data_IF_690754500882
#
_entry.id   IF_690754500882
#
_cell.length_a   1.000
_cell.length_b   1.000
_cell.length_c   1.000
_cell.angle_alpha   90.00
_cell.angle_beta   90.00
_cell.angle_gamma   90.00
#
_symmetry.space_group_name_H-M   'P 1'
#
loop_
_entity.id
_entity.type
_entity.pdbx_description
1 polymer ?
#
# COMPACT_ATOMS: atom_id res chain seq x y z
N UNK A 1 -16.25 16.19 -13.04
CA UNK A 1 -16.37 16.23 -14.75
C UNK A 1 -17.18 15.04 -15.61
N UNK A 2 -17.47 15.38 -16.73
CA UNK A 2 -18.44 14.39 -17.91
C UNK A 2 -17.56 14.29 -19.27
N UNK A 3 -17.64 13.33 -20.14
CA UNK A 3 -17.03 13.34 -21.50
C UNK A 3 -18.05 13.39 -22.32
N UNK A 4 -18.14 14.05 -23.33
CA UNK A 4 -18.88 14.88 -24.52
C UNK A 4 -18.66 13.89 -25.71
N UNK A 5 -19.33 13.15 -26.26
CA UNK A 5 -18.74 12.81 -27.86
C UNK A 5 -19.39 13.55 -28.98
N UNK A 6 -18.86 14.78 -29.45
CA UNK A 6 -19.50 15.65 -30.45
C UNK A 6 -18.50 15.70 -31.20
N UNK A 7 -17.91 15.14 -32.48
CA UNK A 7 -17.17 15.76 -33.44
C UNK A 7 -15.75 15.18 -32.66
N UNK A 8 -15.44 14.04 -31.96
CA UNK A 8 -14.38 13.93 -30.93
C UNK A 8 -14.48 13.77 -29.48
N UNK A 9 -14.03 13.12 -28.55
CA UNK A 9 -14.32 13.00 -27.27
C UNK A 9 -13.67 14.81 -26.62
N UNK A 10 -14.51 14.84 -25.75
CA UNK A 10 -14.02 16.17 -25.37
C UNK A 10 -14.70 15.71 -23.37
N UNK A 11 -13.90 16.04 -22.66
CA UNK A 11 -13.65 16.21 -21.17
C UNK A 11 -14.05 17.72 -20.96
N UNK A 12 -15.74 17.74 -20.39
CA UNK A 12 -16.47 18.99 -19.79
C UNK A 12 -16.32 18.91 -17.90
N UNK A 13 -15.37 20.39 -17.83
CA UNK A 13 -15.78 20.78 -16.48
C UNK A 13 -17.58 20.88 -16.42
N UNK A 14 -18.37 20.12 -15.12
CA UNK A 14 -19.78 20.62 -14.71
C UNK A 14 -20.05 21.23 -13.74
N UNK A 15 -18.79 21.68 -12.89
CA UNK A 15 -18.73 22.29 -11.19
C UNK A 15 -19.67 23.65 -11.43
N UNK A 16 -19.00 24.73 -12.17
CA UNK A 16 -19.62 25.98 -12.60
C UNK A 16 -21.75 25.63 -12.28
N UNK A 17 -21.96 24.96 -13.67
CA UNK A 17 -23.02 25.00 -14.01
C UNK A 17 -24.08 23.92 -13.32
N UNK A 18 -23.28 22.92 -12.22
CA UNK A 18 -24.04 22.46 -11.67
C UNK A 18 -24.30 23.44 -10.09
N UNK A 19 -23.52 23.96 -9.79
CA UNK A 19 -23.55 24.72 -8.26
C UNK A 19 -24.08 26.44 -8.47
N UNK A 20 -23.97 27.07 -9.80
CA UNK A 20 -24.11 28.08 -10.18
C UNK A 20 -24.60 28.95 -11.08
N UNK A 21 -25.63 27.44 -12.00
CA UNK A 21 -26.71 27.71 -12.76
C UNK A 21 -26.01 28.43 -14.28
N UNK A 22 -24.12 28.53 -14.08
CA UNK A 22 -23.16 29.60 -14.86
C UNK A 22 -22.84 28.32 -16.01
N UNK A 23 -22.67 29.21 -17.27
CA UNK A 23 -21.78 28.30 -18.55
C UNK A 23 -20.88 27.18 -18.14
N UNK A 24 -20.46 26.21 -18.34
CA UNK A 24 -19.72 25.41 -18.48
C UNK A 24 -17.86 26.29 -18.38
N UNK A 25 -17.71 25.42 -17.35
CA UNK A 25 -16.30 26.34 -16.56
C UNK A 25 -15.22 25.68 -18.09
N UNK A 26 -14.86 25.12 -18.56
CA UNK A 26 -14.03 24.53 -19.57
C UNK A 26 -14.39 23.14 -20.49
N UNK A 27 -14.19 23.21 -21.47
CA UNK A 27 -13.93 21.84 -22.06
C UNK A 27 -12.05 21.48 -23.05
N UNK A 28 -12.19 20.29 -22.58
CA UNK A 28 -10.65 20.06 -22.94
C UNK A 28 -10.77 18.99 -24.09
N UNK A 29 -10.35 18.72 -25.75
CA UNK A 29 -10.11 17.57 -26.00
C UNK A 29 -9.81 16.73 -25.55
N UNK A 30 -10.29 15.13 -25.19
CA UNK A 30 -10.00 13.64 -24.86
C UNK A 30 -8.90 13.30 -25.43
N UNK A 31 -8.23 14.14 -26.54
CA UNK A 31 -7.27 12.99 -27.41
C UNK A 31 -5.73 14.07 -27.14
N UNK A 32 -5.80 15.44 -26.29
CA UNK A 32 -4.50 15.60 -25.68
C UNK A 32 -4.29 14.97 -23.84
N UNK A 33 -5.75 15.28 -23.34
CA UNK A 33 -5.53 14.36 -22.09
C UNK A 33 -5.21 12.93 -22.04
N UNK A 34 -5.80 12.01 -23.04
CA UNK A 34 -5.70 10.97 -23.28
C UNK A 34 -4.12 10.28 -23.34
N UNK A 35 -3.29 11.30 -24.22
CA UNK A 35 -2.41 11.23 -24.95
C UNK A 35 -1.06 11.13 -23.66
N UNK A 36 -1.56 12.50 -22.73
CA UNK A 36 -0.18 12.92 -21.62
C UNK A 36 -0.80 11.95 -20.83
N UNK A 37 -1.58 11.40 -20.16
CA UNK A 37 -2.08 10.25 -19.47
C UNK A 37 -1.37 9.29 -19.90
N UNK A 38 -1.47 8.63 -20.83
CA UNK A 38 -0.56 7.55 -21.42
C UNK A 38 0.74 7.63 -21.15
N UNK A 39 1.43 8.72 -21.67
CA UNK A 39 2.52 9.28 -21.51
C UNK A 39 3.29 9.12 -20.14
N UNK A 40 2.74 9.73 -18.84
CA UNK A 40 2.76 9.48 -17.64
C UNK A 40 2.76 8.28 -17.37
N UNK A 41 1.81 7.38 -17.76
CA UNK A 41 1.81 5.83 -17.05
C UNK A 41 2.68 4.90 -17.57
N UNK A 42 2.96 5.50 -19.05
CA UNK A 42 4.24 4.48 -19.67
C UNK A 42 5.62 5.08 -19.08
N UNK A 43 5.95 6.15 -18.41
CA UNK A 43 7.11 6.13 -17.95
C UNK A 43 7.17 6.29 -16.15
N UNK A 44 5.64 6.36 -15.82
CA UNK A 44 5.60 5.34 -14.52
C UNK A 44 5.79 4.67 -14.65
N UNK A 45 5.70 3.52 -15.62
CA UNK A 45 6.04 2.11 -15.87
C UNK A 45 7.27 1.70 -16.09
N UNK A 46 7.99 2.29 -16.65
CA UNK A 46 9.34 2.48 -17.36
C UNK A 46 10.05 1.38 -15.80
N UNK A 47 10.76 0.48 -16.38
CA UNK A 47 12.00 -0.66 -15.82
C UNK A 47 12.80 -0.51 -14.98
N UNK A 48 13.04 0.84 -14.79
CA UNK A 48 14.32 1.36 -13.71
C UNK A 48 13.19 1.63 -12.87
N UNK A 49 12.06 2.51 -12.42
CA UNK A 49 11.22 2.47 -11.71
C UNK A 49 10.67 1.74 -10.72
N UNK A 50 10.17 0.81 -11.47
CA UNK A 50 9.76 -0.74 -11.20
C UNK A 50 10.85 -1.45 -10.67
N UNK A 51 12.17 -1.63 -10.87
CA UNK A 51 13.27 -2.02 -10.49
C UNK A 51 13.49 -1.22 -9.34
N UNK A 52 13.45 0.06 -9.22
CA UNK A 52 13.62 0.81 -7.87
C UNK A 52 13.10 0.51 -6.64
N UNK A 53 11.85 0.45 -7.34
CA UNK A 53 10.50 0.25 -6.28
C UNK A 53 10.31 -0.97 -5.94
N UNK A 54 10.96 -2.39 -6.27
CA UNK A 54 11.14 -3.66 -6.13
C UNK A 54 11.95 -3.67 -5.28
N UNK A 55 13.16 -2.93 -5.56
CA UNK A 55 14.63 -3.11 -4.38
C UNK A 55 14.41 -2.82 -3.10
N UNK A 56 13.44 -1.33 -3.02
CA UNK A 56 13.05 -0.41 -1.79
C UNK A 56 12.11 -1.51 -1.03
N UNK A 57 11.22 -2.15 -1.54
CA UNK A 57 10.22 -2.80 -0.95
C UNK A 57 10.99 -4.02 -0.38
N UNK A 58 12.00 -4.78 -1.20
CA UNK A 58 12.64 -6.08 -0.80
C UNK A 58 13.68 -5.58 0.79
N UNK A 59 14.27 -4.32 0.58
CA UNK A 59 14.97 -3.49 2.08
C UNK A 59 13.75 -3.45 2.96
N UNK A 60 12.40 -3.33 3.09
CA UNK A 60 11.31 -2.47 3.69
C UNK A 60 10.79 -4.23 4.61
N UNK A 61 10.90 -5.24 3.47
CA UNK A 61 10.41 -6.37 3.96
C UNK A 61 11.64 -7.36 4.34
N UNK A 62 12.58 -6.89 4.61
CA UNK A 62 14.14 -7.61 5.30
C UNK A 62 13.98 -6.74 6.55
N UNK A 63 13.83 -5.41 6.54
CA UNK A 63 13.74 -4.51 7.75
C UNK A 63 12.64 -4.81 8.69
N UNK A 64 11.10 -5.31 8.75
CA UNK A 64 10.30 -5.52 8.93
C UNK A 64 10.35 -7.21 9.65
N UNK A 65 10.95 -7.54 8.59
CA UNK A 65 11.02 -9.44 9.42
C UNK A 65 12.47 -9.41 10.31
N UNK A 66 13.43 -8.74 10.12
CA UNK A 66 14.40 -8.58 11.25
C UNK A 66 13.60 -7.62 12.22
N UNK A 67 12.70 -7.03 12.49
CA UNK A 67 12.29 -6.49 13.82
C UNK A 67 11.37 -7.28 14.16
N UNK A 68 10.31 -8.06 13.79
CA UNK A 68 9.76 -9.13 14.22
C UNK A 68 10.64 -10.24 14.87
N UNK A 69 11.69 -10.59 13.84
CA UNK A 69 12.31 -11.69 14.79
C UNK A 69 12.85 -10.82 15.96
N UNK A 70 13.35 -10.11 16.09
CA UNK A 70 13.92 -9.66 17.48
C UNK A 70 12.61 -9.52 18.29
N UNK A 71 11.97 -9.07 18.21
CA UNK A 71 10.49 -9.30 19.08
C UNK A 71 9.74 -10.85 19.53
N UNK A 72 10.18 -11.60 18.42
CA UNK A 72 9.50 -13.05 18.99
C UNK A 72 10.63 -13.63 20.13
N UNK A 73 12.49 -12.92 19.74
CA UNK A 73 13.37 -13.35 20.69
C UNK A 73 13.27 -12.88 22.05
N UNK A 74 12.36 -11.41 22.03
CA UNK A 74 12.31 -11.13 23.22
C UNK A 74 11.62 -11.60 24.27
N UNK A 75 9.95 -11.69 23.26
CA UNK A 75 9.01 -12.78 23.66
C UNK A 75 9.44 -14.05 24.49
N UNK A 76 10.52 -14.86 24.06
CA UNK A 76 11.24 -15.91 24.45
C UNK A 76 12.07 -15.90 25.45
N UNK A 77 12.73 -14.60 25.64
CA UNK A 77 13.44 -14.23 27.11
C UNK A 77 12.46 -14.42 27.82
N UNK A 78 11.00 -13.08 27.59
CA UNK A 78 10.41 -12.70 28.70
C UNK A 78 9.27 -14.42 29.04
N UNK A 79 9.05 -15.28 28.63
CA UNK A 79 8.97 -16.82 29.17
C UNK A 79 9.23 -17.48 29.32
N UNK A 80 10.84 -17.55 29.25
CA UNK A 80 11.79 -18.23 30.56
C UNK A 80 11.47 -17.80 31.50
N UNK A 81 11.98 -15.96 31.57
CA UNK A 81 12.06 -15.52 32.87
C UNK A 81 10.15 -15.70 33.92
N UNK A 82 9.56 -15.74 33.34
CA UNK A 82 8.38 -16.01 33.57
C UNK A 82 8.30 -17.30 34.22
N UNK A 83 8.46 -18.56 33.59
CA UNK A 83 9.02 -19.75 33.70
C UNK A 83 10.35 -20.74 34.89
N UNK A 84 10.83 -19.23 35.23
CA UNK A 84 11.83 -19.44 35.91
C UNK A 84 11.45 -18.26 37.48
N UNK A 85 10.53 -17.56 37.12
CA UNK A 85 10.02 -17.49 38.84
C UNK A 85 8.63 -18.07 38.85
N UNK A 86 8.31 -18.83 38.37
CA UNK A 86 7.20 -20.21 38.38
C UNK A 86 7.74 -21.21 39.62
N UNK A 87 9.08 -21.77 38.84
CA UNK A 87 9.94 -22.64 39.56
C UNK A 87 10.50 -22.01 40.80
N UNK A 88 10.70 -20.93 41.29
CA UNK A 88 11.18 -20.21 42.65
C UNK A 88 9.83 -20.33 43.11
N UNK A 89 8.80 -20.06 43.01
CA UNK A 89 7.57 -19.66 43.64
C UNK A 89 7.27 -21.00 43.94
N UNK A 90 7.04 -21.88 43.63
CA UNK A 90 6.79 -23.32 43.46
C UNK A 90 7.49 -23.89 44.62
N UNK A 91 9.15 -23.54 44.89
CA UNK A 91 10.53 -24.08 45.69
C UNK A 91 10.35 -23.72 47.21
N UNK A 92 9.67 -22.24 47.40
CA UNK A 92 9.35 -21.63 48.43
C UNK A 92 8.51 -22.33 49.34
N UNK A 93 9.22 -21.85 50.59
CA UNK A 93 8.55 -22.76 51.79
C UNK A 93 7.15 -21.71 52.28
N UNK A 94 6.19 -22.50 52.57
CA UNK A 94 5.15 -22.30 52.68
C UNK A 94 4.70 -21.23 53.90
N UNK A 95 5.92 -21.55 54.88
CA UNK A 95 5.71 -20.99 56.28
C UNK A 95 6.58 -19.68 55.97
N UNK A 96 7.41 -19.30 55.19
CA UNK A 96 7.62 -17.90 54.91
C UNK A 96 6.84 -16.95 53.92
N UNK A 97 5.79 -16.69 54.61
CA UNK A 97 4.90 -16.13 54.25
C UNK A 97 5.51 -14.34 53.12
N UNK A 98 6.03 -13.71 54.11
CA UNK A 98 6.60 -12.45 53.06
C UNK A 98 7.53 -13.06 51.71
N UNK A 99 8.32 -13.66 51.53
CA UNK A 99 9.12 -14.41 51.07
C UNK A 99 8.36 -15.15 49.73
N UNK A 100 6.96 -16.32 49.98
CA UNK A 100 6.02 -16.51 49.02
C UNK A 100 5.08 -15.19 48.14
N UNK A 101 5.03 -14.42 49.16
CA UNK A 101 3.88 -13.26 48.23
C UNK A 101 5.04 -12.21 47.59
N UNK A 102 6.27 -12.71 47.86
CA UNK A 102 7.36 -11.64 47.13
C UNK A 102 7.63 -12.47 45.44
N UNK A 103 7.39 -13.43 45.39
CA UNK A 103 7.84 -14.25 44.27
C UNK A 103 6.64 -14.26 43.95
N UNK A 104 4.88 -14.48 44.59
CA UNK A 104 4.55 -14.35 43.52
C UNK A 104 3.98 -12.72 42.94
N UNK A 105 4.26 -11.94 43.48
CA UNK A 105 4.47 -10.53 43.04
C UNK A 105 5.17 -10.45 41.30
N UNK A 106 6.29 -10.84 41.95
CA UNK A 106 7.21 -11.46 40.52
C UNK A 106 7.13 -12.37 39.21
N UNK A 107 6.44 -13.25 39.85
CA UNK A 107 5.92 -14.10 38.69
C UNK A 107 4.47 -13.71 38.05
N UNK A 108 3.53 -13.13 38.81
CA UNK A 108 2.43 -12.21 38.37
C UNK A 108 3.31 -10.91 37.03
N UNK A 109 4.11 -9.89 37.62
CA UNK A 109 4.32 -9.27 36.93
C UNK A 109 5.19 -9.67 35.34
N UNK A 110 6.05 -11.04 35.71
CA UNK A 110 6.64 -11.09 34.41
C UNK A 110 5.48 -12.22 33.27
N UNK A 111 4.24 -12.36 34.36
CA UNK A 111 3.27 -13.25 33.54
C UNK A 111 2.68 -11.90 32.08
N UNK A 112 2.79 -10.59 33.11
CA UNK A 112 2.41 -9.37 32.32
C UNK A 112 2.97 -9.12 31.44
N UNK A 113 4.18 -8.88 31.49
CA UNK A 113 5.41 -8.55 30.80
C UNK A 113 5.14 -9.48 29.60
N UNK A 114 5.03 -11.22 29.65
CA UNK A 114 4.64 -11.99 28.50
C UNK A 114 3.55 -11.50 27.45
N UNK A 115 2.43 -11.20 28.81
CA UNK A 115 1.33 -10.99 27.88
C UNK A 115 1.25 -9.84 27.03
N UNK A 116 1.91 -8.58 27.17
CA UNK A 116 2.18 -7.65 27.30
C UNK A 116 2.86 -7.38 25.86
N UNK A 117 3.60 -8.36 25.27
CA UNK A 117 5.03 -8.51 24.35
C UNK A 117 3.78 -9.76 23.59
N UNK A 118 2.94 -10.60 23.76
CA UNK A 118 2.17 -11.11 22.71
C UNK A 118 1.52 -10.53 21.96
N UNK A 119 0.84 -9.20 22.50
CA UNK A 119 0.11 -8.59 22.47
C UNK A 119 0.92 -7.39 21.15
N UNK A 120 1.91 -7.28 21.89
CA UNK A 120 2.68 -6.67 20.96
C UNK A 120 2.82 -6.91 19.47
N UNK A 121 3.23 -7.63 19.51
CA UNK A 121 3.67 -8.99 18.43
C UNK A 121 2.56 -8.90 17.27
N UNK A 122 1.15 -9.57 18.12
CA UNK A 122 -0.10 -9.87 17.70
C UNK A 122 -0.51 -8.72 16.96
N UNK A 123 -0.32 -7.38 17.63
CA UNK A 123 -0.79 -6.08 17.01
C UNK A 123 0.37 -5.56 15.28
N UNK A 124 1.47 -5.78 15.84
CA UNK A 124 2.10 -5.69 14.36
C UNK A 124 2.17 -7.05 13.04
N UNK A 125 1.12 -8.01 13.41
CA UNK A 125 0.77 -9.06 12.61
C UNK A 125 -0.51 -8.76 11.88
N UNK A 126 -0.65 -7.71 10.81
CA UNK A 126 -1.97 -7.42 10.38
C UNK A 126 -2.49 -8.71 10.54
N UNK A 127 -4.28 -8.57 10.40
CA UNK A 127 -4.99 -9.41 10.50
C UNK A 127 -5.02 -9.94 8.50
N UNK A 128 -4.65 -11.28 8.10
CA UNK A 128 -4.04 -11.83 7.14
C UNK A 128 -5.05 -11.38 5.76
N UNK A 129 -4.74 -10.17 5.40
CA UNK A 129 -4.63 -9.69 4.72
C UNK A 129 -4.09 -9.58 3.18
N UNK A 130 -4.41 -10.47 2.10
CA UNK A 130 -4.27 -11.36 0.88
C UNK A 130 -2.67 -10.44 1.24
N UNK A 131 -1.79 -12.06 1.33
CA UNK A 131 -0.67 -12.15 1.31
C UNK A 131 0.45 -11.15 0.23
N UNK A 132 1.06 -10.89 0.88
CA UNK A 132 2.20 -9.55 0.44
C UNK A 132 2.30 -10.75 -0.62
N UNK A 133 2.04 -11.22 -2.45
CA UNK A 133 2.83 -12.12 -3.26
C UNK A 133 4.13 -11.67 -2.75
N UNK A 134 4.92 -12.36 -2.48
CA UNK A 134 6.42 -12.46 -2.65
C UNK A 134 6.32 -12.23 -4.11
N UNK A 135 6.78 -10.81 -4.60
CA UNK A 135 7.08 -11.03 -6.06
C UNK A 135 7.76 -11.67 -6.42
N UNK A 136 8.62 -12.54 -6.68
CA UNK A 136 9.93 -13.71 -6.92
C UNK A 136 10.44 -12.63 -7.81
N UNK A 137 11.31 -12.82 -7.47
CA UNK A 137 12.24 -12.12 -8.80
C UNK A 137 12.47 -12.54 -10.11
N UNK A 138 12.01 -14.24 -10.45
CA UNK A 138 11.27 -14.42 -11.62
C UNK A 138 10.11 -14.04 -12.31
N UNK A 139 9.24 -13.49 -11.25
CA UNK A 139 8.25 -12.83 -11.54
C UNK A 139 8.19 -11.09 -11.86
N UNK A 140 8.92 -10.81 -11.13
CA UNK A 140 9.62 -9.14 -10.95
C UNK A 140 10.43 -9.09 -12.78
N UNK A 141 11.07 -10.29 -12.91
CA UNK A 141 11.91 -10.16 -14.41
C UNK A 141 10.76 -10.49 -15.15
N UNK A 142 10.07 -11.11 -15.23
CA UNK A 142 8.75 -11.34 -16.30
C UNK A 142 8.05 -10.08 -16.36
N UNK A 143 7.71 -8.94 -15.42
CA UNK A 143 6.87 -7.69 -15.17
C UNK A 143 8.03 -6.99 -16.06
N UNK A 144 9.35 -6.83 -15.53
CA UNK A 144 9.90 -5.60 -16.34
C UNK A 144 9.95 -5.96 -18.04
N UNK A 145 9.92 -7.23 -18.51
CA UNK A 145 10.50 -7.38 -19.76
C UNK A 145 9.04 -7.19 -20.32
N UNK A 146 8.08 -6.93 -19.49
CA UNK A 146 6.81 -6.78 -19.99
C UNK A 146 6.44 -5.46 -19.98
N UNK A 147 6.80 -4.98 -19.28
CA UNK A 147 6.68 -3.37 -19.37
C UNK A 147 7.99 -2.67 -20.07
N UNK A 148 9.23 -3.35 -20.16
CA UNK A 148 9.65 -2.58 -21.57
C UNK A 148 9.01 -3.15 -22.90
N UNK A 149 8.13 -3.78 -23.15
CA UNK A 149 7.62 -4.10 -24.45
C UNK A 149 6.66 -3.22 -24.06
N UNK A 150 6.13 -2.50 -23.15
CA UNK A 150 4.75 -2.13 -22.96
C UNK A 150 4.17 -0.75 -23.62
N UNK A 151 5.39 0.41 -24.17
CA UNK A 151 4.65 1.12 -25.01
C UNK A 151 4.64 0.83 -26.56
N UNK A 152 5.47 -0.37 -26.96
CA UNK A 152 5.60 -0.99 -28.19
C UNK A 152 3.69 -1.20 -28.06
N UNK A 153 3.32 -2.27 -27.65
CA UNK A 153 1.72 -3.08 -27.21
C UNK A 153 0.55 -1.65 -27.03
N UNK A 154 0.83 -0.81 -26.52
CA UNK A 154 0.41 0.53 -25.80
C UNK A 154 -0.36 1.63 -27.43
N UNK A 155 0.94 1.32 -28.54
CA UNK A 155 0.57 2.60 -29.90
C UNK A 155 0.08 1.12 -30.55
N UNK A 156 -0.47 0.03 -30.44
CA UNK A 156 -0.62 -0.88 -31.29
C UNK A 156 -2.33 -1.22 -31.40
N UNK A 157 -2.61 -0.84 -32.78
CA UNK A 157 -4.61 -1.18 -32.73
C UNK A 157 -4.85 -2.44 -32.30
N UNK A 158 -4.27 -3.36 -32.13
CA UNK A 158 -4.48 -4.41 -31.29
C UNK A 158 -4.94 -4.29 -30.09
N UNK A 159 -4.74 -3.64 -29.13
CA UNK A 159 -5.30 -3.08 -27.85
C UNK A 159 -6.62 -2.50 -27.98
N UNK A 160 -7.34 -2.90 -26.97
CA UNK A 160 -8.73 -2.19 -27.50
C UNK A 160 -8.96 -1.20 -26.49
N UNK A 161 -9.70 -0.23 -26.23
CA UNK A 161 -9.34 1.01 -25.39
C UNK A 161 -10.56 0.28 -24.24
N UNK A 162 -10.86 -0.67 -23.89
CA UNK A 162 -11.30 -1.27 -22.71
C UNK A 162 -10.11 -1.73 -21.88
N UNK A 163 -9.30 -2.64 -22.26
CA UNK A 163 -7.99 -3.18 -21.71
C UNK A 163 -7.47 -1.57 -21.42
N UNK A 164 -6.87 -0.85 -22.41
CA UNK A 164 -5.98 0.22 -22.16
C UNK A 164 -6.50 0.87 -20.60
N UNK A 165 -8.26 1.26 -20.59
CA UNK A 165 -8.59 1.55 -19.14
C UNK A 165 -8.57 0.70 -18.18
N UNK A 166 -8.89 -0.24 -18.27
CA UNK A 166 -8.54 -1.61 -17.45
C UNK A 166 -7.04 -1.29 -16.49
N UNK A 167 -6.07 -1.12 -17.52
CA UNK A 167 -4.59 -1.26 -17.18
C UNK A 167 -4.20 -0.13 -16.17
N UNK A 168 -5.25 1.06 -16.91
CA UNK A 168 -4.77 2.91 -15.96
C UNK A 168 -5.45 2.76 -15.01
N UNK A 169 -7.02 1.87 -14.47
CA UNK A 169 -7.65 2.13 -13.10
C UNK A 169 -6.72 1.20 -12.31
N UNK A 170 -5.85 0.06 -12.78
CA UNK A 170 -5.02 -0.27 -11.84
C UNK A 170 -4.06 0.14 -11.12
N UNK A 171 -3.44 1.78 -11.71
CA UNK A 171 -2.29 2.40 -11.15
C UNK A 171 -2.39 4.07 -10.79
N UNK A 172 -3.60 4.69 -11.85
CA UNK A 172 -4.11 5.71 -11.33
C UNK A 172 -5.67 5.42 -10.65
N UNK A 173 -5.06 6.42 -9.49
CA UNK A 173 -6.75 7.36 -8.43
C UNK A 173 -6.76 8.10 -9.04
N UNK A 174 -6.14 9.52 -9.37
CA UNK A 174 -6.89 10.36 -10.17
C UNK A 174 -6.26 10.91 -10.69
N UNK A 175 -7.14 11.78 -11.87
CA UNK A 175 -5.96 12.62 -12.64
C UNK A 175 -6.32 13.99 -12.48
N UNK A 176 -5.53 15.24 -12.04
CA UNK A 176 -6.02 16.12 -11.64
C UNK A 176 -5.62 17.67 -12.80
N UNK A 177 -6.14 18.05 -13.49
CA UNK A 177 -6.48 19.31 -14.08
C UNK A 177 -5.87 20.01 -13.73
N UNK A 178 -4.63 20.95 -14.03
CA UNK A 178 -4.52 22.46 -13.59
C UNK A 178 -4.91 22.90 -14.46
N UNK A 179 -5.36 24.82 -14.13
CA UNK A 179 -6.03 25.44 -15.20
C UNK A 179 -5.43 26.37 -15.91
N UNK A 180 -4.43 25.98 -16.40
CA UNK A 180 -3.63 27.29 -17.29
C UNK A 180 -3.84 27.96 -18.25
N UNK A 181 -3.29 29.54 -18.46
CA UNK A 181 -3.57 30.86 -18.51
C UNK A 181 -4.27 30.80 -20.40
N UNK A 182 -4.12 30.03 -20.95
CA UNK A 182 -4.47 29.51 -22.57
C UNK A 182 -5.00 28.12 -22.75
N UNK A 183 -5.97 27.37 -22.54
CA UNK A 183 -6.26 26.44 -22.41
C UNK A 183 -5.03 24.96 -22.18
N UNK A 184 -4.17 25.24 -22.17
CA UNK A 184 -3.26 24.24 -22.00
C UNK A 184 -3.25 24.24 -20.21
N UNK A 185 -4.16 22.77 -20.42
CA UNK A 185 -4.40 22.25 -18.83
C UNK A 185 -3.11 21.29 -18.64
N UNK A 186 -2.50 21.64 -17.56
CA UNK A 186 -1.52 20.53 -16.98
C UNK A 186 -2.39 19.91 -16.35
N UNK A 187 -1.96 18.52 -16.90
CA UNK A 187 -2.12 17.01 -16.28
C UNK A 187 -1.50 16.80 -15.22
N UNK A 188 -1.55 17.18 -14.11
CA UNK A 188 -0.63 16.16 -13.20
C UNK A 188 -1.34 14.70 -12.59
N UNK A 189 -0.98 13.92 -13.09
CA UNK A 189 -1.33 12.42 -12.60
C UNK A 189 -1.00 12.05 -11.41
N UNK A 190 -2.16 12.01 -10.45
CA UNK A 190 -1.53 11.18 -9.08
C UNK A 190 -1.53 9.72 -9.04
N UNK A 191 -0.72 8.98 -9.00
CA UNK A 191 -0.43 7.71 -8.86
C UNK A 191 -0.49 7.06 -7.55
N UNK A 192 -1.53 6.27 -7.07
CA UNK A 192 -1.72 5.68 -5.74
C UNK A 192 -1.43 4.65 -6.04
N UNK A 193 -0.04 3.66 -5.57
CA UNK A 193 0.30 2.45 -5.65
C UNK A 193 -0.48 1.77 -4.22
N UNK A 194 -1.47 1.75 -4.63
CA UNK A 194 -2.82 0.80 -3.62
C UNK A 194 -2.69 -0.05 -3.50
N UNK A 195 -1.87 -1.12 -2.55
CA UNK A 195 -2.39 -2.22 -2.27
C UNK A 195 -3.17 -2.62 -1.65
N UNK A 196 -4.90 -2.60 -2.01
CA UNK A 196 -5.88 -3.10 -1.26
C UNK A 196 -6.77 -1.69 -1.11
N UNK A 197 -7.83 -1.54 -2.39
CA UNK A 197 -8.87 -1.19 -2.11
C UNK A 197 -9.91 -2.07 -1.81
N UNK A 198 -10.21 -2.88 -0.18
CA UNK A 198 -11.43 -3.18 -0.59
C UNK A 198 -12.34 -1.93 -0.17
N UNK A 199 -13.61 -1.99 -0.97
CA UNK A 199 -14.42 -1.44 -0.70
C UNK A 199 -15.52 -1.60 0.32
N UNK A 200 -15.75 -0.72 1.32
CA UNK A 200 -16.99 -0.35 1.92
C UNK A 200 -17.16 0.87 2.42
N UNK A 201 -18.48 1.34 1.57
CA UNK A 201 -19.48 2.28 1.99
C UNK A 201 -19.19 2.81 3.40
N UNK A 202 -19.53 3.95 3.47
CA UNK A 202 -20.12 5.16 4.54
C UNK A 202 -20.16 5.99 3.59
#
# INVERSE_FOLDING_TARGET
MYVRYKGGGEYVCNHLRTQEGQPTCQHIRAAHIDAAVGDAFLTALAPAELDALSRSRRVQQQTNNALRSSAERELERKRYTAALAERQFNRADPDNRLVASELERRWEAALNDVRAAEEALARQTPPKAITQVAISKELNDKVISLTGRLPQIWGDETISDAHRKALLRCLIEKVVLDRGERDLALASTHFSWNVSRDSRSG
#
